data_IF_905549494751
#
_entry.id   IF_905549494751
#
_cell.length_a   1.000
_cell.length_b   1.000
_cell.length_c   1.000
_cell.angle_alpha   90.00
_cell.angle_beta   90.00
_cell.angle_gamma   90.00
#
_symmetry.space_group_name_H-M   'P 1'
#
loop_
_entity.id
_entity.type
_entity.pdbx_description
1 polymer ?
#
# COMPACT_ATOMS: atom_id res chain seq x y z
N UNK A 1 -19.53 -4.58 -33.66
CA UNK A 1 -19.20 -6.07 -33.99
C UNK A 1 -18.90 -6.48 -32.33
N UNK A 2 -19.32 -7.79 -32.35
CA UNK A 2 -19.09 -8.39 -30.68
C UNK A 2 -17.35 -8.50 -30.82
N UNK A 3 -16.98 -7.82 -29.41
CA UNK A 3 -15.49 -8.27 -29.38
C UNK A 3 -15.27 -9.39 -28.59
N UNK A 4 -14.56 -10.15 -29.48
CA UNK A 4 -14.25 -11.42 -28.77
C UNK A 4 -13.26 -11.37 -27.40
N UNK A 5 -13.87 -11.95 -26.66
CA UNK A 5 -13.68 -11.82 -25.36
C UNK A 5 -12.51 -12.90 -24.73
N UNK A 6 -11.56 -12.83 -24.27
CA UNK A 6 -10.93 -14.65 -23.96
C UNK A 6 -11.16 -15.29 -22.81
N UNK A 7 -11.45 -16.26 -22.78
CA UNK A 7 -11.56 -17.21 -21.83
C UNK A 7 -10.90 -17.07 -21.03
N UNK A 8 -11.59 -17.69 -19.67
CA UNK A 8 -10.78 -17.43 -18.47
C UNK A 8 -9.85 -18.11 -18.31
N UNK A 9 -8.29 -17.65 -18.15
CA UNK A 9 -7.56 -18.69 -17.57
C UNK A 9 -7.78 -18.94 -16.34
N UNK A 10 -7.07 -20.57 -16.41
CA UNK A 10 -7.23 -21.42 -15.16
C UNK A 10 -6.83 -20.62 -13.77
N UNK A 11 -7.62 -20.63 -13.19
CA UNK A 11 -7.36 -20.28 -11.54
C UNK A 11 -5.49 -19.92 -10.55
N UNK A 12 -5.35 -21.05 -11.24
CA UNK A 12 -3.71 -21.29 -10.94
C UNK A 12 -2.64 -20.57 -12.01
N UNK A 13 -2.92 -19.42 -12.47
CA UNK A 13 -2.55 -18.83 -13.57
C UNK A 13 -2.39 -17.63 -13.60
N UNK A 14 -3.35 -17.15 -12.26
CA UNK A 14 -3.56 -15.46 -11.78
C UNK A 14 -2.94 -15.56 -10.72
N UNK A 15 -2.32 -14.64 -10.34
CA UNK A 15 -2.11 -14.16 -8.91
C UNK A 15 -3.69 -14.20 -8.20
N UNK A 16 -3.27 -14.43 -6.75
CA UNK A 16 -4.38 -14.22 -5.71
C UNK A 16 -4.76 -12.90 -5.90
N UNK A 17 -6.46 -12.86 -5.56
CA UNK A 17 -6.57 -11.57 -5.55
C UNK A 17 -7.14 -11.27 -7.00
N UNK A 18 -6.55 -11.98 -7.95
CA UNK A 18 -7.21 -11.32 -9.16
C UNK A 18 -8.58 -11.68 -9.62
N UNK A 19 -9.57 -10.69 -9.97
CA UNK A 19 -11.02 -10.71 -10.79
C UNK A 19 -10.83 -10.36 -11.68
N UNK A 20 -12.22 -11.20 -11.93
CA UNK A 20 -12.49 -10.87 -13.63
C UNK A 20 -13.23 -10.14 -14.07
N UNK A 21 -13.46 -8.87 -14.90
CA UNK A 21 -14.58 -7.34 -14.81
C UNK A 21 -15.56 -7.72 -15.42
N UNK A 22 -15.09 -8.52 -16.84
CA UNK A 22 -16.30 -9.14 -18.08
C UNK A 22 -16.09 -10.33 -18.48
N UNK A 23 -17.56 -10.73 -18.61
CA UNK A 23 -17.95 -12.36 -18.73
C UNK A 23 -17.48 -12.87 -20.42
N UNK A 24 -17.59 -13.88 -20.69
CA UNK A 24 -17.47 -14.66 -21.87
C UNK A 24 -18.72 -13.97 -22.99
N UNK A 25 -19.62 -13.68 -22.57
CA UNK A 25 -20.72 -12.58 -23.41
C UNK A 25 -20.67 -11.29 -23.74
N UNK A 26 -19.16 -10.58 -22.67
CA UNK A 26 -18.74 -9.80 -23.49
C UNK A 26 -19.55 -8.86 -22.60
N UNK A 27 -20.84 -9.24 -21.26
CA UNK A 27 -20.77 -8.22 -20.36
C UNK A 27 -20.46 -8.47 -19.46
N UNK A 28 -20.58 -6.76 -18.89
CA UNK A 28 -19.86 -6.85 -17.46
C UNK A 28 -20.63 -8.37 -16.02
N UNK A 29 -19.58 -9.16 -15.66
CA UNK A 29 -20.14 -9.94 -14.69
C UNK A 29 -21.05 -9.40 -13.56
N UNK A 30 -21.08 -8.74 -13.32
CA UNK A 30 -21.87 -7.43 -12.41
C UNK A 30 -22.75 -5.88 -13.61
N UNK A 31 -23.89 -5.96 -13.11
CA UNK A 31 -24.36 -4.90 -14.03
C UNK A 31 -23.51 -3.23 -13.64
N UNK A 32 -22.83 -3.29 -12.50
CA UNK A 32 -21.77 -2.24 -12.37
C UNK A 32 -20.39 -2.71 -12.32
N UNK A 33 -19.60 -1.40 -12.80
CA UNK A 33 -18.27 -1.64 -12.19
C UNK A 33 -18.22 -2.09 -11.17
N UNK A 34 -17.91 -3.34 -10.19
CA UNK A 34 -17.45 -2.86 -9.10
C UNK A 34 -16.14 -2.58 -8.84
N UNK A 35 -15.52 -1.55 -7.77
CA UNK A 35 -14.40 -1.64 -7.42
C UNK A 35 -13.46 -2.41 -6.45
N UNK A 36 -12.34 -3.32 -7.20
CA UNK A 36 -12.30 -4.31 -6.20
C UNK A 36 -10.47 -3.34 -6.11
N UNK A 37 -10.54 -3.61 -4.38
CA UNK A 37 -11.16 -4.10 -3.16
C UNK A 37 -12.45 -2.90 -3.11
N UNK A 38 -13.31 -3.46 -2.85
CA UNK A 38 -14.58 -3.40 -2.23
C UNK A 38 -14.27 -1.88 -1.15
N UNK A 39 -14.03 -0.35 -1.78
CA UNK A 39 -14.33 0.77 -0.90
C UNK A 39 -14.77 0.73 0.54
N UNK A 40 -14.51 0.51 1.34
CA UNK A 40 -15.19 0.61 2.77
C UNK A 40 -15.54 2.19 2.93
N UNK A 41 -16.53 1.66 3.67
CA UNK A 41 -16.69 3.71 4.15
C UNK A 41 -16.86 3.88 5.60
N UNK A 42 -16.21 2.94 6.04
CA UNK A 42 -15.18 3.27 7.63
C UNK A 42 -14.98 4.06 7.64
N UNK A 43 -15.42 4.88 8.96
CA UNK A 43 -14.67 6.23 8.87
C UNK A 43 -12.96 6.03 9.82
N UNK A 44 -12.80 4.95 10.24
CA UNK A 44 -12.06 4.56 11.11
C UNK A 44 -10.98 3.86 10.17
N UNK A 45 -11.35 3.93 8.39
CA UNK A 45 -9.98 3.12 7.69
C UNK A 45 -9.40 4.31 7.33
N UNK A 46 -8.02 4.47 7.48
CA UNK A 46 -6.86 5.13 7.11
C UNK A 46 -6.77 6.14 5.77
N UNK A 47 -7.68 5.35 5.02
CA UNK A 47 -7.95 5.74 3.34
C UNK A 47 -8.92 6.95 3.69
N UNK A 48 -9.94 6.82 3.89
CA UNK A 48 -11.31 7.50 4.23
C UNK A 48 -10.77 8.92 4.95
N UNK A 49 -9.51 9.17 5.85
CA UNK A 49 -9.06 10.19 6.45
C UNK A 49 -8.84 11.23 6.15
N UNK A 50 -9.48 12.02 6.68
CA UNK A 50 -9.06 13.69 6.45
C UNK A 50 -7.45 13.81 6.16
N UNK A 51 -7.21 14.55 5.05
CA UNK A 51 -5.60 15.13 5.32
C UNK A 51 -5.35 15.71 6.93
N UNK A 52 -5.64 16.52 7.00
CA UNK A 52 -5.27 16.79 8.44
C UNK A 52 -5.20 15.48 9.60
N UNK A 53 -6.35 14.62 9.79
CA UNK A 53 -6.29 12.91 10.63
C UNK A 53 -4.83 12.73 9.90
N UNK A 54 -5.19 12.04 8.62
CA UNK A 54 -3.65 11.49 8.31
C UNK A 54 -2.03 11.74 8.52
N UNK A 55 -2.23 13.17 8.47
CA UNK A 55 -1.30 14.21 8.99
C UNK A 55 -0.48 14.01 10.83
N UNK A 56 -2.14 13.98 11.39
CA UNK A 56 -1.42 13.63 12.96
C UNK A 56 -1.18 12.14 13.44
N UNK A 57 -1.53 11.79 12.75
CA UNK A 57 -1.04 9.80 13.11
C UNK A 57 -0.25 9.80 12.07
N UNK A 58 0.56 10.49 11.40
CA UNK A 58 1.83 9.58 10.19
C UNK A 58 2.67 10.29 11.03
N UNK A 59 2.61 11.99 11.17
CA UNK A 59 3.71 12.56 11.51
C UNK A 59 4.37 12.24 13.03
N UNK A 60 3.80 11.39 13.97
CA UNK A 60 4.87 10.90 14.89
C UNK A 60 5.34 9.51 14.87
N UNK A 61 4.74 8.73 13.91
CA UNK A 61 5.68 7.88 13.75
C UNK A 61 6.91 8.23 12.66
N UNK A 62 6.51 9.13 11.70
CA UNK A 62 8.03 9.46 11.00
C UNK A 62 9.04 10.25 11.97
N UNK A 63 8.85 10.54 12.98
CA UNK A 63 9.53 11.55 14.23
C UNK A 63 10.07 10.15 14.79
N UNK A 64 9.92 9.33 15.60
CA UNK A 64 9.59 8.48 15.96
C UNK A 64 10.71 7.85 15.34
N UNK A 65 10.63 7.37 13.89
CA UNK A 65 11.21 6.59 12.60
C UNK A 65 12.54 6.85 12.41
N UNK A 66 12.63 8.73 12.49
CA UNK A 66 13.82 9.70 12.06
C UNK A 66 15.07 9.74 13.30
N UNK A 67 14.51 9.22 14.75
CA UNK A 67 14.73 9.03 15.91
C UNK A 67 15.82 8.18 16.25
N UNK A 68 14.87 6.87 15.89
CA UNK A 68 15.71 5.75 16.35
C UNK A 68 16.33 5.72 14.98
N UNK A 69 16.42 5.86 13.64
CA UNK A 69 17.35 6.08 12.49
C UNK A 69 18.40 6.55 12.73
N UNK A 70 18.56 7.88 12.97
CA UNK A 70 19.37 8.66 13.77
C UNK A 70 20.28 8.20 14.91
N UNK A 71 19.44 7.83 15.93
CA UNK A 71 20.67 7.45 17.27
C UNK A 71 20.69 5.86 16.87
N UNK A 72 20.42 4.69 15.95
CA UNK A 72 21.10 3.43 15.64
C UNK A 72 22.66 3.98 14.71
N UNK A 73 22.09 5.04 13.57
CA UNK A 73 23.14 4.95 12.50
C UNK A 73 24.32 6.24 13.05
N UNK A 74 23.67 7.10 13.68
CA UNK A 74 25.38 8.01 14.27
C UNK A 74 26.25 7.09 14.77
N UNK A 75 25.69 7.13 16.17
CA UNK A 75 26.76 5.97 17.00
C UNK A 75 27.99 5.15 16.13
N UNK A 76 27.88 4.92 14.97
CA UNK A 76 28.56 4.33 14.11
C UNK A 76 29.61 5.10 13.47
N UNK A 77 29.64 5.97 13.57
CA UNK A 77 29.97 7.35 12.41
C UNK A 77 30.98 8.00 13.18
N UNK A 78 30.18 8.38 15.11
CA UNK A 78 30.86 9.22 15.60
C UNK A 78 31.38 8.43 16.43
N UNK A 79 31.58 6.92 16.58
CA UNK A 79 32.87 6.32 17.43
C UNK A 79 34.23 6.14 16.55
N UNK A 80 34.32 6.30 15.33
CA UNK A 80 35.40 6.76 14.39
C UNK A 80 36.29 7.61 15.08
N UNK A 81 35.16 8.88 14.94
CA UNK A 81 35.88 10.00 15.14
C UNK A 81 35.96 10.29 16.39
N UNK A 82 35.14 9.79 17.47
CA UNK A 82 35.49 10.07 18.91
C UNK A 82 36.40 9.37 19.47
N UNK A 83 36.87 8.14 18.93
CA UNK A 83 38.21 7.95 19.14
C UNK A 83 39.67 8.32 18.58
N UNK A 84 39.11 9.36 17.61
CA UNK A 84 40.44 10.09 17.61
C UNK A 84 41.09 11.51 17.81
N UNK A 85 39.81 11.62 18.77
CA UNK A 85 39.34 12.97 19.65
C UNK A 85 40.14 12.61 21.41
N UNK A 86 39.37 11.19 21.24
CA UNK A 86 39.26 11.04 23.37
C UNK A 86 40.62 9.81 23.45
N UNK A 87 40.44 8.58 22.15
CA UNK A 87 40.92 7.45 22.19
C UNK A 87 40.50 5.99 22.35
#
# INVERSE_FOLDING_TARGET
MPRKVAPAPPDFTTPPGTVRLIGEDGIAETPQLVKQPMPTDDPNDPLNWSRARKSMNFVPILAVTAIIFTQTSLPLIFWVLWNQEFG
#
